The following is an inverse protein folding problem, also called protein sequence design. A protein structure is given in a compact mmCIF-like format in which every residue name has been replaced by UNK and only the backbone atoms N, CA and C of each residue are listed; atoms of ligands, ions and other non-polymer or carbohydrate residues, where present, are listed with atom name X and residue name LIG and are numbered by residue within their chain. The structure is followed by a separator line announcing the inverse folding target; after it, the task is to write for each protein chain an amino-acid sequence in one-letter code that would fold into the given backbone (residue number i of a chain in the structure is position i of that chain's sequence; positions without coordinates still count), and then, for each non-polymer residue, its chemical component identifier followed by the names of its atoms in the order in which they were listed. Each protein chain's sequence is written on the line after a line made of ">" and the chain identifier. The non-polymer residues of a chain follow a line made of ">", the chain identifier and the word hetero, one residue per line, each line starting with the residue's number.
data_IF_539036103860
#
_entry.id   IF_539036103860
#
_cell.length_a   1.000
_cell.length_b   1.000
_cell.length_c   1.000
_cell.angle_alpha   90.00
_cell.angle_beta   90.00
_cell.angle_gamma   90.00
#
_symmetry.space_group_name_H-M   'P 1'
#
loop_
_entity.id
_entity.type
_entity.pdbx_description
1 polymer ?
#
# COMPACT_ATOMS: atom_id res chain seq x y z
N UNK A 1 12.05 -15.57 -8.87
CA UNK A 1 11.11 -16.83 -7.34
C UNK A 1 12.11 -15.94 -6.43
N UNK A 2 11.40 -15.52 -5.15
CA UNK A 2 12.18 -15.39 -3.84
C UNK A 2 12.30 -15.89 -2.67
N UNK A 3 13.81 -16.35 -2.72
CA UNK A 3 13.63 -17.31 -1.70
C UNK A 3 14.46 -16.89 -0.24
N UNK A 4 14.02 -16.13 0.21
CA UNK A 4 13.65 -15.55 1.07
C UNK A 4 12.82 -14.78 1.54
N UNK A 5 12.04 -14.79 2.50
CA UNK A 5 10.70 -13.74 2.86
C UNK A 5 10.88 -12.73 3.95
N UNK A 6 12.06 -12.93 4.07
CA UNK A 6 12.30 -12.32 5.76
C UNK A 6 12.31 -10.65 5.74
N UNK A 7 12.47 -10.04 3.99
CA UNK A 7 12.33 -8.53 4.23
C UNK A 7 10.44 -8.13 3.90
N UNK A 8 10.23 -9.13 2.93
CA UNK A 8 8.78 -8.80 2.71
C UNK A 8 8.07 -9.17 4.45
N UNK A 9 8.27 -10.14 4.95
CA UNK A 9 7.33 -10.49 6.17
C UNK A 9 7.80 -9.15 7.52
N UNK A 10 8.93 -8.55 7.51
CA UNK A 10 8.87 -7.02 7.91
C UNK A 10 8.19 -6.34 7.47
N UNK A 11 8.09 -6.12 6.49
CA UNK A 11 6.94 -4.75 5.60
C UNK A 11 5.84 -5.52 6.46
N UNK A 12 5.18 -6.69 5.92
CA UNK A 12 3.86 -6.54 6.70
C UNK A 12 3.52 -6.73 7.75
N UNK A 13 4.45 -7.26 8.38
CA UNK A 13 4.46 -7.14 10.38
C UNK A 13 4.38 -5.65 10.76
N UNK A 14 4.83 -4.89 9.97
CA UNK A 14 5.41 -3.73 10.28
C UNK A 14 3.53 -2.65 9.88
N UNK A 15 3.32 -3.09 9.00
CA UNK A 15 2.10 -2.83 8.42
C UNK A 15 0.66 -3.18 9.25
N UNK A 16 0.93 -4.88 9.92
CA UNK A 16 0.10 -4.83 11.35
C UNK A 16 -0.30 -4.26 12.61
N UNK A 17 1.71 -4.09 12.80
CA UNK A 17 1.57 -3.13 13.87
C UNK A 17 0.79 -2.00 14.12
N UNK A 18 1.03 -0.96 12.21
CA UNK A 18 0.47 0.22 12.31
C UNK A 18 -1.35 -0.21 12.28
N UNK A 19 -1.69 -1.30 11.90
CA UNK A 19 -3.33 -1.73 11.62
C UNK A 19 -3.42 -1.38 13.44
N UNK A 20 -3.03 -2.16 14.26
CA UNK A 20 -3.28 -2.00 15.38
C UNK A 20 -3.20 -1.01 16.12
N UNK A 21 -2.36 0.15 16.07
CA UNK A 21 -2.00 1.11 16.55
C UNK A 21 -3.09 1.89 16.09
N UNK A 22 -3.76 2.08 14.81
CA UNK A 22 -4.91 2.51 14.33
C UNK A 22 -5.84 2.46 15.25
N UNK A 23 -6.21 1.17 15.53
CA UNK A 23 -7.38 0.70 15.86
C UNK A 23 -7.85 1.36 17.37
N UNK A 24 -6.47 1.18 17.87
CA UNK A 24 -5.83 1.62 19.65
C UNK A 24 -6.03 3.22 19.78
N UNK A 25 -5.54 3.58 19.13
CA UNK A 25 -4.90 5.50 19.32
C UNK A 25 -5.36 6.28 17.63
N UNK A 26 -5.78 5.90 16.89
CA UNK A 26 -6.36 6.59 16.12
C UNK A 26 -5.24 7.02 15.38
N UNK A 27 -4.15 6.47 15.28
CA UNK A 27 -2.89 7.33 14.48
C UNK A 27 -2.77 6.53 13.08
N UNK A 28 -2.86 7.06 12.09
CA UNK A 28 -2.45 6.38 10.98
C UNK A 28 -0.86 5.79 10.48
N UNK A 29 -0.52 5.96 9.56
CA UNK A 29 0.38 5.51 9.29
C UNK A 29 0.53 5.38 7.34
N UNK A 30 1.49 5.79 6.65
CA UNK A 30 1.66 5.65 5.20
C UNK A 30 3.33 5.49 4.72
N UNK A 31 3.68 4.48 3.80
CA UNK A 31 5.02 4.14 3.24
C UNK A 31 5.22 4.10 2.01
N UNK A 32 6.00 4.32 0.91
CA UNK A 32 5.79 4.34 -0.20
C UNK A 32 6.64 3.09 -0.52
N UNK A 33 6.10 1.92 -0.96
CA UNK A 33 6.85 0.91 -1.53
C UNK A 33 8.36 0.55 -2.04
N UNK A 34 8.28 1.54 -2.97
CA UNK A 34 9.85 1.62 -3.84
C UNK A 34 10.72 2.10 -2.62
N UNK A 35 10.39 3.02 -1.77
CA UNK A 35 11.28 3.39 -0.80
C UNK A 35 11.68 2.60 0.55
N UNK A 36 11.05 1.31 0.62
CA UNK A 36 10.90 0.28 1.44
C UNK A 36 12.61 -0.24 1.50
N UNK A 37 12.99 -0.24 0.50
CA UNK A 37 14.70 -1.09 0.00
C UNK A 37 13.94 -2.92 -0.78
N UNK A 38 12.76 -3.07 -0.80
CA UNK A 38 12.65 -4.08 -1.50
C UNK A 38 12.99 -4.52 -2.95
N UNK A 39 13.19 -5.76 -3.02
CA UNK A 39 13.24 -5.32 -4.84
C UNK A 39 12.07 -5.71 -5.52
N UNK A 40 11.86 -5.61 -6.83
CA UNK A 40 10.75 -5.37 -7.47
C UNK A 40 9.73 -6.90 -7.07
N UNK A 41 10.56 -7.59 -7.17
CA UNK A 41 9.50 -8.96 -6.73
C UNK A 41 8.88 -9.09 -5.71
N UNK A 42 9.60 -9.11 -4.16
CA UNK A 42 9.42 -8.38 -3.25
C UNK A 42 8.36 -7.26 -2.70
N UNK A 43 8.27 -6.27 -3.65
CA UNK A 43 7.22 -5.20 -3.71
C UNK A 43 5.95 -6.13 -3.99
N UNK A 44 5.59 -6.53 -5.16
CA UNK A 44 4.72 -6.95 -6.02
C UNK A 44 4.02 -8.54 -4.89
N UNK A 45 5.43 -9.03 -4.00
CA UNK A 45 5.11 -10.37 -3.00
C UNK A 45 3.98 -9.45 -1.81
N UNK A 46 4.13 -8.16 -1.48
CA UNK A 46 3.69 -7.26 -0.61
C UNK A 46 2.24 -6.79 -1.02
N UNK A 47 2.55 -6.60 -2.04
CA UNK A 47 0.71 -6.07 -2.77
C UNK A 47 -0.05 -6.83 -2.95
N UNK A 48 0.52 -8.43 -3.47
CA UNK A 48 -0.36 -9.73 -3.32
C UNK A 48 -1.01 -9.98 -2.49
N UNK A 49 -0.04 -10.06 -1.06
CA UNK A 49 -0.48 -10.61 0.30
C UNK A 49 -1.44 -9.60 0.72
N UNK A 50 -1.66 -8.05 0.37
CA UNK A 50 -2.81 -7.24 0.76
C UNK A 50 -3.69 -7.80 0.12
N UNK A 51 -3.93 -7.90 -0.93
CA UNK A 51 -5.06 -7.91 -1.95
C UNK A 51 -5.49 -6.74 -1.91
N UNK A 52 -6.93 -7.04 -2.84
CA UNK A 52 -7.66 -5.98 -3.58
C UNK A 52 -9.27 -6.52 -2.94
N UNK A 53 -10.02 -5.41 -1.90
CA UNK A 53 -11.28 -5.81 -1.64
C UNK A 53 -12.02 -4.96 -2.31
N UNK A 54 -13.49 -4.43 -1.99
CA UNK A 54 -14.32 -4.23 -2.98
C UNK A 54 -14.42 -2.83 -3.37
N UNK A 55 -13.40 -2.03 -2.53
CA UNK A 55 -13.47 -0.36 -2.72
C UNK A 55 -12.56 0.60 -3.51
N UNK A 56 -13.09 1.23 -4.65
CA UNK A 56 -11.75 1.90 -5.07
C UNK A 56 -12.33 3.07 -5.50
N UNK A 57 -11.32 3.94 -5.33
CA UNK A 57 -11.57 5.38 -5.23
C UNK A 57 -10.99 6.22 -6.66
N UNK A 58 -10.95 6.50 -7.22
CA UNK A 58 -10.09 7.21 -8.66
C UNK A 58 -10.42 8.90 -8.11
N UNK A 59 -9.48 9.87 -8.19
CA UNK A 59 -8.78 11.10 -8.29
C UNK A 59 -8.53 10.96 -9.52
N UNK A 60 -9.18 11.74 -10.53
CA UNK A 60 -8.80 12.01 -11.65
C UNK A 60 -9.04 13.26 -12.30
N UNK A 61 -9.17 14.02 -11.30
CA UNK A 61 -9.51 15.78 -11.46
C UNK A 61 -8.01 16.55 -11.31
N UNK A 62 -6.79 15.81 -11.32
CA UNK A 62 -5.79 16.42 -11.05
C UNK A 62 -4.58 15.97 -12.15
N UNK A 63 -3.30 16.90 -12.24
CA UNK A 63 -2.69 16.45 -13.37
C UNK A 63 -1.95 15.18 -12.61
N UNK A 64 -1.73 15.24 -11.85
CA UNK A 64 -1.30 13.18 -11.05
C UNK A 64 -2.70 12.57 -10.35
N UNK A 65 -3.50 11.67 -11.78
CA UNK A 65 -4.52 10.57 -11.14
C UNK A 65 -3.70 9.31 -10.26
N UNK A 66 -5.01 9.26 -9.04
CA UNK A 66 -4.57 8.76 -8.34
C UNK A 66 -5.23 7.83 -8.28
N UNK A 67 -5.50 6.35 -8.30
CA UNK A 67 -6.45 5.23 -7.47
C UNK A 67 -6.46 5.02 -6.47
N UNK A 68 -7.14 4.41 -5.59
CA UNK A 68 -6.88 4.15 -4.38
C UNK A 68 -7.70 2.69 -4.00
N UNK A 69 -7.43 1.77 -3.59
CA UNK A 69 -8.17 0.87 -3.19
C UNK A 69 -7.96 0.04 -1.56
N UNK A 70 -9.41 -0.40 -1.18
CA UNK A 70 -8.77 -0.50 -0.25
C UNK A 70 -8.18 -2.48 0.19
N UNK A 71 -7.01 -3.03 0.75
CA UNK A 71 -6.99 -4.72 0.48
C UNK A 71 -7.78 -4.83 1.34
N UNK A 72 -7.63 -6.23 1.00
CA UNK A 72 -8.90 -7.09 1.56
C UNK A 72 -8.47 -7.22 3.57
N UNK A 73 -7.69 -6.09 4.00
CA UNK A 73 -7.59 -6.07 5.47
C UNK A 73 -8.07 -4.34 5.67
N UNK A 74 -9.24 -4.56 6.46
CA UNK A 74 -9.85 -3.45 6.45
C UNK A 74 -8.85 -2.34 7.24
N UNK A 75 -8.85 -1.04 6.63
CA UNK A 75 -8.18 0.09 7.13
C UNK A 75 -6.32 0.11 6.34
N UNK A 76 -6.40 -0.68 5.96
CA UNK A 76 -5.14 -0.62 4.82
C UNK A 76 -5.43 -0.44 3.35
N UNK A 77 -4.89 0.95 2.63
CA UNK A 77 -5.38 1.09 1.49
C UNK A 77 -3.82 1.20 0.69
N UNK A 78 -4.17 0.69 -0.62
CA UNK A 78 -3.28 0.91 -1.55
C UNK A 78 -3.68 2.02 -2.63
N UNK A 79 -2.67 3.02 -2.70
CA UNK A 79 -2.59 4.50 -3.57
C UNK A 79 -1.64 4.11 -4.62
N UNK A 80 -2.22 4.15 -5.93
CA UNK A 80 -1.22 4.12 -6.97
C UNK A 80 -1.26 5.48 -7.75
N UNK A 81 0.04 6.32 -7.76
CA UNK A 81 0.14 7.15 -8.11
C UNK A 81 0.98 6.99 -10.15
N UNK A 82 0.29 7.57 -10.62
CA UNK A 82 0.77 7.98 -12.06
C UNK A 82 0.79 8.89 -12.50
N UNK A 83 2.27 8.90 -13.45
CA UNK A 83 2.55 10.51 -13.95
C UNK A 83 1.41 10.48 -15.18
N UNK A 84 1.80 11.82 -15.87
CA UNK A 84 0.97 11.86 -17.39
C UNK A 84 0.65 11.15 -18.31
N UNK A 85 1.65 9.96 -18.37
CA UNK A 85 1.61 8.92 -19.53
C UNK A 85 1.16 7.82 -19.02
N UNK A 86 0.38 7.58 -18.02
CA UNK A 86 -0.19 6.39 -17.41
C UNK A 86 0.50 5.28 -16.56
N UNK A 87 1.84 5.85 -16.75
CA UNK A 87 2.98 4.80 -16.21
C UNK A 87 2.55 4.74 -14.40
N UNK A 88 3.16 3.80 -13.75
CA UNK A 88 2.99 3.80 -12.41
C UNK A 88 4.26 3.71 -11.82
N UNK A 89 4.05 5.31 -11.36
CA UNK A 89 5.47 5.74 -10.67
C UNK A 89 5.07 5.30 -9.14
N UNK A 90 4.83 5.16 -8.44
CA UNK A 90 4.71 5.22 -6.94
C UNK A 90 3.38 4.33 -6.50
N UNK A 91 3.77 3.69 -5.76
CA UNK A 91 2.42 2.78 -4.32
C UNK A 91 2.77 3.37 -3.12
N UNK A 92 2.04 3.53 -2.62
CA UNK A 92 1.66 3.85 -0.97
C UNK A 92 0.76 3.22 -0.59
N UNK A 93 1.52 2.27 0.62
CA UNK A 93 0.00 1.79 1.80
C UNK A 93 -0.07 2.71 2.77
N UNK A 94 -1.52 2.77 2.71
CA UNK A 94 -1.95 4.18 4.03
C UNK A 94 -2.81 3.08 4.77
N UNK A 95 -2.01 2.96 6.36
CA UNK A 95 -2.82 2.50 7.12
C UNK A 95 -4.07 3.78 7.84
N UNK A 96 -4.80 3.79 7.96
CA UNK A 96 -6.35 4.89 7.85
C UNK A 96 -7.54 4.24 7.59
N UNK A 97 -8.29 5.09 8.60
CA UNK A 97 -9.98 4.90 8.13
C UNK A 97 -10.10 4.98 6.51
N UNK A 98 -9.69 6.09 6.08
CA UNK A 98 -9.73 6.83 4.49
C UNK A 98 -8.26 6.85 4.52
N UNK A 99 -8.48 6.53 2.89
CA UNK A 99 -6.84 7.33 2.19
C UNK A 99 -6.76 8.07 2.13
#
# INVERSE_FOLDING_TARGET
>A
MIENYGNVRAVLNELRLALKNLRETGETYSIYIEKTGLTEEEQVEVLETLGRGHITINFNETDQPVEWYESQFSGIWIGTYKNGRDDSILHTVEVAKYP
#
